data_IF_424711064762
#
_entry.id   IF_424711064762
#
_cell.length_a   1.000
_cell.length_b   1.000
_cell.length_c   1.000
_cell.angle_alpha   90.00
_cell.angle_beta   90.00
_cell.angle_gamma   90.00
#
_symmetry.space_group_name_H-M   'P 1'
#
loop_
_entity.id
_entity.type
_entity.pdbx_description
1 polymer ?
#
# COMPACT_ATOMS: atom_id res chain seq x y z
N UNK A 1 18.99 -12.52 16.41
CA UNK A 1 18.22 -12.96 15.25
C UNK A 1 18.76 -12.92 13.94
N UNK A 2 18.51 -13.97 12.96
CA UNK A 2 19.73 -14.47 11.76
C UNK A 2 18.79 -13.45 10.84
N UNK A 3 19.59 -12.83 10.36
CA UNK A 3 19.07 -12.48 8.63
C UNK A 3 18.25 -13.35 7.77
N UNK A 4 17.46 -12.61 7.68
CA UNK A 4 16.41 -13.51 5.96
C UNK A 4 16.99 -13.83 5.10
N UNK A 5 17.24 -15.30 4.80
CA UNK A 5 18.03 -15.90 3.48
C UNK A 5 17.24 -16.00 2.55
N UNK A 6 15.35 -16.05 2.69
CA UNK A 6 15.48 -15.80 0.99
C UNK A 6 14.60 -14.21 0.85
N UNK A 7 15.04 -13.81 -0.34
CA UNK A 7 14.11 -12.40 -0.69
C UNK A 7 13.41 -13.13 -1.82
N UNK A 8 13.12 -12.91 -3.15
CA UNK A 8 12.18 -13.10 -3.46
C UNK A 8 12.20 -14.19 -4.18
N UNK A 9 12.93 -15.59 -3.28
CA UNK A 9 12.70 -16.98 -4.04
C UNK A 9 11.30 -17.09 -3.43
N UNK A 10 10.81 -18.59 -4.15
CA UNK A 10 9.83 -19.60 -3.82
C UNK A 10 9.86 -20.12 -2.60
N UNK A 11 8.91 -20.20 -1.52
CA UNK A 11 8.67 -20.69 -0.07
C UNK A 11 8.47 -21.79 -0.35
N UNK A 12 9.08 -23.20 -0.35
CA UNK A 12 9.28 -24.54 -0.37
C UNK A 12 7.95 -24.20 0.98
N UNK A 13 7.19 -25.77 0.62
CA UNK A 13 5.23 -25.99 1.09
C UNK A 13 5.78 -26.53 3.03
N UNK A 14 7.42 -26.84 2.97
CA UNK A 14 7.72 -27.37 4.34
C UNK A 14 8.25 -26.52 5.12
N UNK A 15 8.47 -24.94 4.43
CA UNK A 15 9.07 -24.40 5.28
C UNK A 15 7.97 -23.05 5.56
N UNK A 16 6.54 -23.21 5.06
CA UNK A 16 5.44 -22.43 4.98
C UNK A 16 4.68 -22.72 6.84
N UNK A 17 4.21 -21.65 7.58
CA UNK A 17 3.58 -21.65 8.71
C UNK A 17 2.93 -20.48 9.09
N UNK A 18 2.53 -20.52 9.94
CA UNK A 18 1.37 -19.53 10.91
C UNK A 18 -0.29 -20.44 10.53
N UNK A 19 -1.00 -18.96 10.92
CA UNK A 19 -2.23 -19.31 10.22
C UNK A 19 -3.20 -17.71 9.95
N UNK A 20 -4.42 -17.96 9.28
CA UNK A 20 -4.83 -17.09 8.31
C UNK A 20 -5.04 -16.17 9.22
N UNK A 21 -5.67 -16.09 10.50
CA UNK A 21 -5.79 -15.43 11.92
C UNK A 21 -4.74 -14.40 12.01
N UNK A 22 -3.87 -14.58 11.74
CA UNK A 22 -2.61 -13.93 12.00
C UNK A 22 -2.34 -13.08 11.15
N UNK A 23 -3.08 -12.99 9.80
CA UNK A 23 -2.80 -11.72 8.88
C UNK A 23 -4.41 -10.36 9.70
N UNK A 24 -4.42 -10.54 10.56
CA UNK A 24 -5.48 -9.38 10.56
C UNK A 24 -4.75 -8.60 12.05
N UNK A 25 -3.63 -9.04 12.82
CA UNK A 25 -3.58 -7.91 13.67
C UNK A 25 -2.19 -7.69 12.73
N UNK A 26 -1.53 -8.06 12.02
CA UNK A 26 -0.57 -7.47 10.93
C UNK A 26 -1.17 -6.33 10.44
N UNK A 27 -2.47 -6.34 9.65
CA UNK A 27 -2.74 -5.55 8.25
C UNK A 27 -3.46 -4.50 9.69
N UNK A 28 -4.43 -4.83 10.95
CA UNK A 28 -4.71 -3.80 11.88
C UNK A 28 -3.61 -2.95 12.19
N UNK A 29 -2.72 -3.62 12.61
CA UNK A 29 -1.32 -2.87 13.12
C UNK A 29 -0.61 -2.13 11.78
N UNK A 30 -0.61 -2.12 10.82
CA UNK A 30 -0.23 -1.61 9.49
C UNK A 30 -1.11 -0.29 9.64
N UNK A 31 -2.11 -0.01 9.99
CA UNK A 31 -2.66 1.12 9.70
C UNK A 31 -2.59 2.01 11.48
N UNK A 32 -1.96 1.37 12.49
CA UNK A 32 -1.87 1.77 13.47
C UNK A 32 -0.73 2.98 13.61
N UNK A 33 -0.63 4.23 12.67
CA UNK A 33 0.43 5.19 12.72
C UNK A 33 -0.39 6.50 12.32
N UNK A 34 0.80 7.59 12.25
CA UNK A 34 0.10 8.61 12.21
C UNK A 34 -0.11 8.92 10.41
N UNK A 35 0.31 8.61 10.02
CA UNK A 35 0.23 8.80 8.59
C UNK A 35 -1.26 8.45 8.06
N UNK A 36 -1.98 7.48 8.73
CA UNK A 36 -3.01 7.08 8.21
C UNK A 36 -3.77 7.39 8.96
N UNK A 37 -3.95 8.41 10.67
CA UNK A 37 -4.92 9.66 10.57
C UNK A 37 -4.66 10.56 10.21
N UNK A 38 -3.84 11.01 9.67
CA UNK A 38 -3.71 12.30 8.83
C UNK A 38 -4.25 12.45 7.47
N UNK A 39 -4.29 11.32 6.89
CA UNK A 39 -4.64 10.74 5.92
C UNK A 39 -6.44 11.13 6.04
N UNK A 40 -7.13 10.56 7.41
CA UNK A 40 -8.36 10.71 7.25
C UNK A 40 -8.93 12.25 7.63
N UNK A 41 -7.49 12.94 7.65
CA UNK A 41 -8.27 14.65 7.54
C UNK A 41 -8.12 15.26 6.77
N UNK A 42 -7.71 14.65 5.40
CA UNK A 42 -7.82 14.98 3.57
C UNK A 42 -8.97 15.12 3.73
N UNK A 43 -10.03 14.70 3.77
CA UNK A 43 -11.75 14.91 3.32
C UNK A 43 -12.03 16.31 3.50
N UNK A 44 -11.84 16.44 5.16
CA UNK A 44 -11.64 17.75 6.22
C UNK A 44 -10.77 18.75 5.16
N UNK A 45 -10.42 18.61 4.96
CA UNK A 45 -8.95 19.79 3.94
C UNK A 45 -9.46 19.91 2.72
N UNK A 46 -10.61 18.55 1.94
CA UNK A 46 -10.86 18.87 0.53
C UNK A 46 -12.67 19.94 0.87
N UNK A 47 -13.01 19.92 1.93
CA UNK A 47 -14.19 20.73 1.72
C UNK A 47 -15.32 20.14 2.93
N UNK A 48 -15.12 18.73 2.85
CA UNK A 48 -16.24 18.07 3.68
C UNK A 48 -16.28 17.90 5.17
N UNK A 49 -17.47 18.34 5.36
CA UNK A 49 -17.95 18.01 6.68
C UNK A 49 -17.66 16.97 7.48
N UNK A 50 -17.43 16.57 8.41
CA UNK A 50 -17.10 15.59 9.21
C UNK A 50 -18.26 14.46 9.16
N UNK A 51 -19.30 14.89 9.49
CA UNK A 51 -20.24 13.36 8.49
C UNK A 51 -19.81 12.96 7.61
N UNK A 52 -20.06 13.66 6.10
CA UNK A 52 -19.11 12.77 4.99
C UNK A 52 -18.04 12.40 4.51
N UNK A 53 -17.21 13.10 5.41
CA UNK A 53 -16.13 12.77 5.61
C UNK A 53 -15.73 11.20 6.26
N UNK A 54 -16.13 11.15 7.45
CA UNK A 54 -16.75 9.72 8.00
C UNK A 54 -17.13 8.57 6.94
N UNK A 55 -18.30 9.27 6.21
CA UNK A 55 -18.68 7.95 4.86
C UNK A 55 -17.96 7.93 4.34
N UNK A 56 -17.23 9.04 3.70
CA UNK A 56 -16.18 8.61 2.60
C UNK A 56 -14.91 7.48 2.99
N UNK A 57 -14.58 7.95 4.15
CA UNK A 57 -13.77 6.76 4.78
C UNK A 57 -13.92 5.50 4.54
N UNK A 58 -15.35 5.22 5.31
CA UNK A 58 -15.58 4.06 5.65
C UNK A 58 -16.16 3.33 4.19
N UNK A 59 -16.72 4.12 3.17
CA UNK A 59 -17.37 3.74 1.29
C UNK A 59 -15.94 3.50 0.76
N UNK A 60 -15.03 4.22 0.40
CA UNK A 60 -13.57 4.22 -0.02
C UNK A 60 -12.98 3.20 1.19
N UNK A 61 -12.70 3.03 2.09
CA UNK A 61 -12.05 1.96 2.68
C UNK A 61 -12.31 0.37 2.58
N UNK A 62 -13.61 0.32 2.78
CA UNK A 62 -14.36 -0.95 2.31
C UNK A 62 -13.76 -1.30 0.95
N UNK A 63 -14.36 -0.43 -0.08
CA UNK A 63 -14.17 -0.91 -1.54
C UNK A 63 -12.97 -1.52 -1.93
N UNK A 64 -11.65 0.02 -1.29
CA UNK A 64 -10.46 -0.62 -1.66
C UNK A 64 -9.80 -1.73 -0.80
N UNK A 65 -9.94 -2.37 0.20
CA UNK A 65 -9.82 -3.40 0.93
C UNK A 65 -10.46 -4.51 0.25
N UNK A 66 -11.19 -4.58 -0.59
CA UNK A 66 -11.73 -5.84 -1.35
C UNK A 66 -10.74 -6.42 -2.38
N UNK A 67 -10.24 -5.31 -3.04
CA UNK A 67 -8.93 -5.56 -3.89
C UNK A 67 -7.62 -5.66 -3.16
N UNK A 68 -7.32 -5.57 -2.28
CA UNK A 68 -6.31 -5.25 -1.51
C UNK A 68 -6.28 -7.02 -0.92
N UNK A 69 -7.52 -6.97 -0.38
CA UNK A 69 -7.77 -8.76 0.30
C UNK A 69 -7.61 -9.40 -0.54
N UNK A 70 -7.98 -9.65 -1.57
CA UNK A 70 -7.76 -10.56 -2.81
C UNK A 70 -6.35 -10.60 -3.52
N UNK A 71 -5.50 -10.13 -3.10
CA UNK A 71 -4.12 -9.67 -3.64
C UNK A 71 -4.00 -10.98 -2.65
N UNK A 72 -3.75 -10.58 -1.27
CA UNK A 72 -3.73 -11.47 0.20
C UNK A 72 -3.61 -12.65 -0.49
N UNK A 73 -4.90 -13.47 -0.71
CA UNK A 73 -5.37 -14.08 -0.98
C UNK A 73 -4.79 -15.48 -1.56
N UNK A 74 -3.88 -14.70 -3.03
CA UNK A 74 -3.18 -15.08 -3.64
C UNK A 74 -1.69 -15.90 -3.01
N UNK A 75 -1.05 -15.71 -2.26
CA UNK A 75 0.03 -15.72 -1.32
C UNK A 75 0.27 -16.95 -1.14
N UNK A 76 -0.84 -17.98 -0.62
CA UNK A 76 -0.58 -18.88 0.21
C UNK A 76 -0.32 -20.11 -1.46
N UNK A 77 -1.00 -19.93 -2.36
CA UNK A 77 -1.22 -20.68 -3.57
C UNK A 77 0.25 -20.45 -4.28
N UNK A 78 0.68 -19.56 -4.44
CA UNK A 78 1.78 -19.17 -5.17
C UNK A 78 3.53 -18.90 -4.28
N UNK A 79 3.10 -18.45 -2.79
CA UNK A 79 4.33 -18.59 -2.53
C UNK A 79 5.10 -17.93 -2.48
N UNK A 80 5.43 -16.89 -3.13
CA UNK A 80 6.30 -15.58 -3.79
C UNK A 80 5.68 -14.50 -3.46
N UNK A 81 6.69 -13.51 -3.50
CA UNK A 81 6.31 -11.77 -3.54
C UNK A 81 4.92 -11.77 -3.94
N UNK A 82 4.80 -10.56 -3.88
CA UNK A 82 3.30 -10.09 -4.62
C UNK A 82 3.89 -9.71 -6.09
N UNK A 83 4.72 -8.42 -6.37
CA UNK A 83 5.47 -8.08 -7.51
C UNK A 83 6.23 -8.67 -8.17
N UNK A 84 6.68 -10.22 -7.73
CA UNK A 84 7.22 -11.02 -8.53
C UNK A 84 5.99 -11.99 -9.31
N UNK A 85 4.55 -11.78 -8.96
CA UNK A 85 3.64 -13.01 -9.49
C UNK A 85 3.27 -11.65 -11.10
N UNK A 86 3.55 -10.58 -10.73
CA UNK A 86 3.34 -9.21 -12.08
C UNK A 86 4.31 -10.41 -13.55
N UNK A 87 5.43 -10.93 -12.93
CA UNK A 87 6.06 -11.95 -14.55
C UNK A 87 4.56 -12.60 -14.91
N UNK A 88 4.04 -13.42 -14.33
CA UNK A 88 2.94 -14.34 -15.00
C UNK A 88 2.33 -13.00 -16.03
N UNK A 89 1.56 -11.78 -15.87
CA UNK A 89 0.93 -11.20 -16.25
C UNK A 89 1.73 -10.43 -17.57
N UNK A 90 2.84 -10.15 -17.50
CA UNK A 90 3.70 -8.77 -18.17
C UNK A 90 4.73 -9.55 -18.64
N UNK A 91 5.10 -10.69 -18.53
CA UNK A 91 6.37 -11.40 -19.14
C UNK A 91 7.88 -11.00 -18.15
N UNK A 92 8.45 -11.57 -17.95
CA UNK A 92 9.68 -10.90 -16.61
C UNK A 92 10.15 -9.90 -16.93
N UNK A 93 11.01 -9.45 -18.30
CA UNK A 93 10.77 -8.19 -18.41
C UNK A 93 10.11 -7.33 -18.32
N UNK A 94 8.83 -7.56 -18.89
CA UNK A 94 7.86 -6.55 -18.81
C UNK A 94 7.53 -6.13 -17.75
N UNK A 95 7.38 -7.41 -16.40
CA UNK A 95 7.18 -6.58 -15.35
C UNK A 95 7.59 -5.63 -14.42
N UNK A 96 9.02 -5.39 -14.91
CA UNK A 96 9.38 -4.02 -14.46
C UNK A 96 9.03 -2.86 -14.87
N UNK A 97 7.90 -2.21 -15.65
CA UNK A 97 7.22 -1.59 -15.66
C UNK A 97 5.97 -1.69 -14.19
N UNK A 98 5.60 -1.92 -14.28
CA UNK A 98 4.48 -1.84 -13.08
C UNK A 98 5.66 -1.78 -11.60
N UNK A 99 6.77 -2.25 -12.00
CA UNK A 99 7.92 -2.37 -10.68
C UNK A 99 8.57 -1.12 -10.43
N UNK A 100 8.81 -0.74 -11.35
CA UNK A 100 9.48 1.08 -11.37
C UNK A 100 8.39 1.62 -11.49
N UNK A 101 7.02 1.51 -11.38
CA UNK A 101 6.40 2.43 -10.60
C UNK A 101 5.81 2.36 -9.43
N UNK A 102 5.93 1.25 -8.95
CA UNK A 102 5.68 0.62 -7.33
C UNK A 102 6.76 1.04 -6.50
N UNK A 103 8.07 1.11 -7.04
CA UNK A 103 9.64 1.66 -6.34
C UNK A 103 8.90 3.37 -5.72
N UNK A 104 8.49 4.17 -7.19
CA UNK A 104 7.69 5.93 -6.12
C UNK A 104 6.79 5.11 -5.05
N UNK A 105 5.89 4.46 -4.82
CA UNK A 105 5.21 3.98 -4.06
C UNK A 105 5.73 3.15 -2.95
N UNK A 106 6.89 2.90 -2.92
CA UNK A 106 7.48 2.52 -1.51
C UNK A 106 8.50 3.94 -0.95
N UNK A 107 8.96 4.56 -1.81
CA UNK A 107 9.67 5.75 -1.48
C UNK A 107 8.75 6.90 -1.47
N UNK A 108 7.69 6.82 -1.87
CA UNK A 108 6.67 8.09 -1.46
C UNK A 108 6.48 7.64 0.10
N UNK A 109 6.00 6.43 0.31
CA UNK A 109 5.36 6.63 1.90
C UNK A 109 6.35 6.83 2.57
N UNK A 110 7.71 5.72 2.33
CA UNK A 110 8.85 6.27 3.69
C UNK A 110 9.08 7.59 3.78
N UNK A 111 9.71 8.48 2.64
CA UNK A 111 9.44 9.85 2.94
C UNK A 111 8.22 10.83 3.39
N UNK A 112 6.96 9.85 3.33
CA UNK A 112 5.74 10.94 3.46
C UNK A 112 6.05 10.68 4.90
N UNK A 113 5.76 9.28 5.64
CA UNK A 113 5.40 8.75 6.83
C UNK A 113 7.11 9.12 7.65
N UNK A 114 8.35 9.16 7.37
CA UNK A 114 9.41 9.98 8.17
C UNK A 114 9.41 11.24 7.99
N UNK A 115 8.67 11.90 7.10
CA UNK A 115 8.36 12.96 7.72
C UNK A 115 7.72 13.34 8.72
N UNK A 116 6.90 12.71 8.96
CA UNK A 116 6.06 12.56 10.24
C UNK A 116 6.05 12.37 11.68
N UNK A 117 6.95 11.00 11.38
CA UNK A 117 7.70 11.05 12.67
C UNK A 117 9.14 12.26 13.03
N UNK A 118 9.78 12.44 12.15
CA UNK A 118 10.68 13.67 12.03
C UNK A 118 10.08 14.64 12.80
N UNK A 119 8.57 15.08 12.40
CA UNK A 119 8.60 16.00 12.68
C UNK A 119 7.49 15.48 14.76
N UNK A 120 7.09 14.65 14.39
CA UNK A 120 6.99 14.41 15.85
C UNK A 120 7.92 14.31 16.87
N UNK A 121 9.13 13.72 16.46
CA UNK A 121 10.35 13.28 17.56
C UNK A 121 11.41 15.00 17.28
N UNK A 122 11.24 15.79 16.90
CA UNK A 122 11.34 17.31 16.76
C UNK A 122 10.95 17.75 17.55
N UNK A 123 9.28 17.51 17.94
CA UNK A 123 8.17 18.71 19.00
C UNK A 123 8.73 17.93 19.86
N UNK A 124 9.03 16.05 20.43
CA UNK A 124 9.46 16.03 21.57
C UNK A 124 10.72 16.56 22.20
N UNK A 125 11.72 16.20 21.43
CA UNK A 125 13.38 16.60 21.95
C UNK A 125 13.59 17.99 21.83
N UNK A 126 12.95 18.74 20.49
CA UNK A 126 13.19 20.00 20.28
C UNK A 126 14.85 19.80 19.35
N UNK A 127 15.07 18.69 18.73
CA UNK A 127 16.05 18.49 17.72
C UNK A 127 15.43 19.06 16.42
N UNK A 128 16.26 19.75 15.79
CA UNK A 128 16.19 20.22 14.47
C UNK A 128 15.91 18.73 13.62
N UNK A 129 15.05 19.29 12.71
CA UNK A 129 13.97 18.26 11.95
C UNK A 129 14.61 17.50 11.06
N UNK A 130 15.92 17.98 10.42
CA UNK A 130 16.76 17.08 9.55
C UNK A 130 17.30 15.71 10.26
N UNK A 131 17.91 15.78 11.16
CA UNK A 131 18.37 15.33 12.38
C UNK A 131 17.94 13.97 12.65
N UNK A 132 15.97 14.30 13.01
CA UNK A 132 15.29 13.31 13.14
C UNK A 132 14.99 12.51 12.16
N UNK A 133 15.18 13.22 10.93
CA UNK A 133 15.19 12.27 9.76
C UNK A 133 15.94 10.96 9.74
N UNK A 134 17.18 11.24 9.81
CA UNK A 134 18.37 10.80 9.46
C UNK A 134 18.43 9.75 10.63
N UNK A 135 18.07 10.11 12.18
CA UNK A 135 18.28 8.85 13.01
C UNK A 135 17.16 7.92 12.80
N UNK A 136 16.10 8.26 12.26
CA UNK A 136 15.26 7.62 12.37
C UNK A 136 14.82 6.70 10.95
N UNK A 137 15.45 7.32 9.83
CA UNK A 137 15.59 6.33 8.82
C UNK A 137 16.73 5.28 8.82
N UNK A 138 18.22 5.89 9.72
CA UNK A 138 19.01 4.96 10.11
C UNK A 138 18.56 3.29 10.81
N UNK A 139 17.38 4.01 11.65
CA UNK A 139 16.80 3.10 12.47
C UNK A 139 16.02 1.97 11.53
N UNK A 140 15.28 2.35 10.95
CA UNK A 140 14.63 1.88 9.94
C UNK A 140 15.26 0.59 8.93
N UNK A 141 16.59 1.36 8.16
CA UNK A 141 17.74 0.90 7.67
C UNK A 141 18.22 -0.79 8.22
N UNK A 142 18.50 -0.28 9.40
CA UNK A 142 19.16 -1.51 10.42
C UNK A 142 18.15 -1.98 11.04
N UNK A 143 16.74 -2.03 10.90
CA UNK A 143 15.55 -3.27 11.20
C UNK A 143 15.96 -3.83 9.87
N UNK A 144 15.37 -2.96 9.16
CA UNK A 144 15.00 -3.70 7.66
C UNK A 144 15.70 -4.69 7.05
N UNK A 145 17.34 -5.26 7.28
CA UNK A 145 18.38 -5.80 7.46
C UNK A 145 17.81 -7.60 8.05
N UNK A 146 17.36 -7.41 9.25
CA UNK A 146 17.00 -8.46 9.29
C UNK A 146 15.68 -9.36 9.06
N UNK A 147 14.96 -8.12 8.54
CA UNK A 147 13.61 -8.56 7.38
C UNK A 147 12.37 -9.34 8.02
N UNK A 148 11.61 -10.16 7.18
CA UNK A 148 10.07 -10.77 7.45
C UNK A 148 9.86 -11.05 8.72
N UNK A 149 10.90 -11.61 9.68
CA UNK A 149 10.64 -12.08 10.95
C UNK A 149 10.23 -11.11 12.18
N UNK A 150 11.60 -10.03 12.25
CA UNK A 150 11.68 -8.96 12.78
C UNK A 150 10.39 -8.38 12.61
N UNK A 151 10.31 -8.19 11.48
CA UNK A 151 8.61 -7.34 10.72
C UNK A 151 7.40 -7.91 11.40
N UNK A 152 7.27 -9.27 11.02
CA UNK A 152 6.05 -9.50 11.87
C UNK A 152 5.98 -9.33 13.28
N UNK A 153 7.28 -9.71 14.31
CA UNK A 153 7.21 -9.34 15.50
C UNK A 153 7.09 -7.93 16.05
N UNK A 154 7.80 -7.43 15.50
CA UNK A 154 7.26 -5.59 15.19
C UNK A 154 6.09 -5.27 14.86
N UNK A 155 5.69 -5.67 14.37
CA UNK A 155 3.82 -5.76 14.05
C UNK A 155 2.75 -5.96 15.29
N UNK A 156 3.64 -7.48 15.14
CA UNK A 156 2.30 -8.08 15.91
C UNK A 156 2.26 -7.16 17.60
N UNK A 157 3.65 -6.90 17.77
CA UNK A 157 3.90 -5.93 19.33
C UNK A 157 2.87 -4.59 19.03
N UNK A 158 3.40 -4.08 17.90
CA UNK A 158 2.47 -2.49 17.49
C UNK A 158 1.08 -2.63 17.96
N UNK A 159 0.51 -3.43 16.94
CA UNK A 159 -0.70 -3.83 16.94
C UNK A 159 -1.33 -4.04 18.71
N UNK A 160 -1.03 -4.76 19.32
CA UNK A 160 -1.51 -4.45 20.77
C UNK A 160 -1.33 -3.50 21.23
N UNK A 161 -0.04 -2.72 21.48
CA UNK A 161 0.18 -1.63 22.26
C UNK A 161 -0.40 -0.42 21.81
N UNK A 162 -1.26 -0.36 20.27
CA UNK A 162 -1.07 0.66 19.62
C UNK A 162 -2.48 0.55 20.13
N UNK A 163 -3.30 -1.06 19.91
CA UNK A 163 -4.76 -0.74 20.33
C UNK A 163 -5.04 0.06 21.60
N UNK A 164 -4.63 -0.16 22.59
CA UNK A 164 -4.65 0.00 24.00
C UNK A 164 -4.68 1.37 23.45
N UNK A 165 -3.54 1.96 23.39
CA UNK A 165 -2.89 3.36 23.33
C UNK A 165 -4.03 4.62 22.41
N UNK A 166 -4.25 3.83 21.65
CA UNK A 166 -5.63 4.68 20.51
C UNK A 166 -6.95 4.38 21.17
N UNK A 167 -7.14 3.22 21.54
CA UNK A 167 -8.67 3.32 22.63
C UNK A 167 -8.69 4.75 23.65
N UNK A 168 -7.48 5.00 24.40
CA UNK A 168 -7.18 5.79 25.36
C UNK A 168 -7.49 7.23 24.51
N UNK A 169 -6.56 7.12 22.97
CA UNK A 169 -6.76 8.35 22.49
C UNK A 169 -8.26 8.75 21.78
N UNK A 170 -9.01 7.96 21.49
CA UNK A 170 -10.23 7.85 20.94
C UNK A 170 -11.55 8.37 22.14
N UNK A 171 -11.39 7.76 23.62
CA UNK A 171 -12.25 8.43 24.81
C UNK A 171 -11.97 10.05 24.90
N UNK A 172 -10.44 10.43 24.76
CA UNK A 172 -10.30 11.65 24.87
C UNK A 172 -10.78 12.56 24.19
N UNK A 173 -10.52 11.81 22.37
CA UNK A 173 -10.65 13.01 21.40
C UNK A 173 -12.95 13.24 21.18
N UNK A 174 -13.57 11.88 21.48
CA UNK A 174 -14.92 12.31 21.69
C UNK A 174 -15.05 13.33 22.50
N UNK A 175 -14.56 13.57 23.74
CA UNK A 175 -14.69 14.50 24.52
C UNK A 175 -14.62 15.90 23.99
N UNK A 176 -13.83 16.26 23.06
CA UNK A 176 -13.28 17.05 22.48
C UNK A 176 -14.42 18.25 22.04
N UNK A 177 -14.41 19.56 22.60
CA UNK A 177 -15.35 20.34 21.62
C UNK A 177 -15.26 20.42 19.83
N UNK A 178 -16.51 19.88 19.86
CA UNK A 178 -16.81 19.84 18.27
C UNK A 178 -17.91 21.07 18.04
N UNK A 179 -17.16 22.21 16.70
CA UNK A 179 -18.26 22.52 16.38
C UNK A 179 -19.47 22.55 16.36
N UNK A 180 -20.45 23.00 16.52
CA UNK A 180 -22.23 22.82 16.65
C UNK A 180 -22.20 22.41 14.88
N UNK A 181 -22.76 21.67 14.78
CA UNK A 181 -23.63 20.95 13.57
C UNK A 181 -22.55 20.07 12.67
N UNK A 182 -21.14 19.57 13.15
CA UNK A 182 -20.36 19.00 12.64
C UNK A 182 -20.58 17.51 12.00
N UNK A 183 -21.63 16.76 12.82
CA UNK A 183 -21.90 15.80 12.49
C UNK A 183 -23.23 15.76 11.69
N UNK A 184 -23.82 16.66 11.62
CA UNK A 184 -24.74 17.14 10.27
C UNK A 184 -25.00 16.42 9.10
N UNK A 185 -25.91 15.95 8.55
CA UNK A 185 -25.58 15.22 7.10
C UNK A 185 -25.44 16.64 6.26
N UNK A 186 -26.52 17.59 6.16
CA UNK A 186 -26.41 18.69 5.13
C UNK A 186 -26.03 18.80 3.81
N UNK A 187 -25.81 19.21 2.66
CA UNK A 187 -25.62 19.13 1.72
C UNK A 187 -24.24 18.32 1.38
N UNK A 188 -24.36 17.36 0.37
CA UNK A 188 -23.36 16.20 0.10
C UNK A 188 -22.75 17.42 -1.04
N UNK A 189 -21.35 17.69 -0.84
CA UNK A 189 -20.59 18.50 -2.35
C UNK A 189 -20.27 17.32 -2.97
N UNK A 190 -21.12 16.27 -4.09
CA UNK A 190 -21.04 14.76 -4.82
C UNK A 190 -19.62 15.13 -5.33
N UNK A 191 -18.82 15.88 -5.95
CA UNK A 191 -17.66 15.77 -6.76
C UNK A 191 -16.48 15.92 -5.67
N UNK A 192 -16.57 16.68 -4.60
CA UNK A 192 -15.59 16.25 -3.58
C UNK A 192 -15.87 14.90 -2.47
N UNK A 193 -16.84 14.40 -2.29
CA UNK A 193 -17.29 13.33 -2.02
C UNK A 193 -16.45 12.07 -2.37
N UNK A 194 -16.61 12.14 -4.01
CA UNK A 194 -16.39 11.11 -4.41
C UNK A 194 -14.93 11.30 -5.01
N UNK A 195 -14.25 13.11 -4.50
CA UNK A 195 -12.66 12.67 -4.66
C UNK A 195 -12.37 11.68 -3.16
N UNK A 196 -12.81 12.27 -2.04
CA UNK A 196 -12.51 11.57 -1.17
C UNK A 196 -12.78 9.92 -0.93
N UNK A 197 -13.56 9.54 -1.44
CA UNK A 197 -13.87 8.45 -1.68
C UNK A 197 -12.88 7.65 -2.52
N UNK A 198 -12.58 8.29 -3.55
CA UNK A 198 -11.32 7.62 -4.34
C UNK A 198 -10.14 7.61 -3.62
N UNK A 199 -9.56 8.71 -2.82
CA UNK A 199 -8.12 8.70 -2.70
C UNK A 199 -8.36 7.65 -1.09
N UNK A 200 -9.18 7.47 -0.30
CA UNK A 200 -9.47 6.30 0.53
C UNK A 200 -9.13 4.63 0.28
N UNK A 201 -9.95 4.63 -1.24
CA UNK A 201 -9.69 3.68 -1.59
C UNK A 201 -8.45 3.28 -2.17
N UNK A 202 -7.78 4.44 -2.67
CA UNK A 202 -6.01 4.46 -3.17
C UNK A 202 -5.19 4.25 -2.02
N UNK A 203 -6.21 4.86 -1.26
CA UNK A 203 -4.84 4.39 0.27
C UNK A 203 -4.90 2.72 0.97
N UNK A 204 -6.03 2.56 0.48
CA UNK A 204 -6.53 0.45 0.45
C UNK A 204 -5.39 -0.52 -0.34
N UNK A 205 -5.50 0.51 -1.78
CA UNK A 205 -4.78 -0.41 -2.81
C UNK A 205 -3.54 -0.28 -3.07
N UNK A 206 -2.34 0.97 -1.99
CA UNK A 206 -1.52 1.22 -1.81
C UNK A 206 -0.75 -0.06 -1.49
N UNK A 207 -1.48 -0.57 -0.47
CA UNK A 207 -1.07 -2.52 0.54
C UNK A 207 -1.19 -3.25 -0.47
N UNK A 208 -1.98 -3.20 -1.87
CA UNK A 208 -1.62 -4.06 -2.84
C UNK A 208 -0.34 -4.87 -3.43
N UNK A 209 0.58 -4.06 -3.19
CA UNK A 209 1.68 -4.56 -3.96
C UNK A 209 2.73 -5.30 -2.56
N UNK A 210 2.41 -5.10 -1.17
CA UNK A 210 2.70 -5.76 0.16
C UNK A 210 2.09 -7.39 0.16
N UNK A 211 0.53 -7.52 0.16
CA UNK A 211 0.03 -7.65 0.69
C UNK A 211 0.14 -9.43 0.78
N UNK A 212 0.70 -10.21 -0.44
CA UNK A 212 1.00 -11.55 -0.72
C UNK A 212 2.38 -12.01 -0.02
N UNK A 213 3.47 -10.52 0.45
CA UNK A 213 4.64 -10.86 1.14
C UNK A 213 4.41 -11.41 2.39
N UNK A 214 3.41 -11.43 2.92
CA UNK A 214 2.98 -12.09 4.77
C UNK A 214 2.47 -12.98 4.11
N UNK A 215 1.60 -13.49 3.51
CA UNK A 215 0.59 -14.61 3.03
C UNK A 215 1.06 -15.80 2.66
N UNK A 216 2.27 -15.89 2.10
CA UNK A 216 2.85 -16.25 1.21
C UNK A 216 3.30 -17.47 1.57
N UNK A 217 3.94 -16.93 3.05
CA UNK A 217 4.86 -17.57 4.50
C UNK A 217 3.51 -18.99 5.14
N UNK A 218 2.03 -18.71 4.39
CA UNK A 218 1.20 -19.65 5.15
C UNK A 218 0.72 -20.88 4.68
N UNK A 219 0.69 -21.87 4.68
CA UNK A 219 0.65 -23.34 4.25
C UNK A 219 -0.25 -22.96 3.20
N UNK A 220 0.06 -24.06 2.02
CA UNK A 220 -0.92 -24.09 1.03
C UNK A 220 -2.42 -24.63 0.87
N UNK A 221 -2.63 -25.09 2.34
CA UNK A 221 -3.90 -26.17 2.47
C UNK A 221 -4.89 -24.85 2.83
N UNK A 222 -4.23 -23.51 3.08
CA UNK A 222 -4.91 -22.43 3.82
C UNK A 222 -5.78 -21.55 2.81
N UNK A 223 -7.55 -21.92 3.29
CA UNK A 223 -8.31 -20.76 2.83
C UNK A 223 -8.57 -20.01 2.36
N UNK A 224 -8.45 -20.11 0.81
CA UNK A 224 -8.13 -18.93 -0.16
C UNK A 224 -9.52 -17.28 1.43
N UNK A 225 -10.76 -18.32 1.05
CA UNK A 225 -11.51 -17.12 2.12
C UNK A 225 -11.24 -16.40 3.51
N UNK A 226 -10.54 -17.37 4.09
CA UNK A 226 -9.90 -16.87 4.94
C UNK A 226 -8.59 -15.89 5.02
N UNK A 227 -7.83 -16.00 4.36
CA UNK A 227 -6.55 -15.25 3.93
C UNK A 227 -7.24 -13.85 3.34
N UNK A 228 -8.69 -14.10 2.80
CA UNK A 228 -9.43 -12.77 2.07
C UNK A 228 -9.65 -12.20 3.49
N UNK A 229 -10.50 -12.76 4.63
CA UNK A 229 -11.35 -12.33 5.38
C UNK A 229 -10.52 -11.33 6.71
N UNK A 230 -9.64 -12.10 6.82
CA UNK A 230 -8.99 -11.76 7.57
C UNK A 230 -7.83 -10.63 7.88
N UNK A 231 -7.16 -10.44 6.49
CA UNK A 231 -6.69 -9.77 5.61
C UNK A 231 -7.81 -8.40 5.66
N UNK A 232 -9.02 -8.41 5.33
CA UNK A 232 -9.60 -7.44 4.83
C UNK A 232 -10.28 -6.59 6.11
N UNK A 233 -10.81 -7.70 6.94
CA UNK A 233 -10.92 -6.66 8.53
C UNK A 233 -10.09 -6.63 9.41
N UNK A 234 -8.51 -6.70 9.27
CA UNK A 234 -7.54 -6.13 9.82
C UNK A 234 -7.20 -4.59 9.40
N UNK A 235 -7.35 -4.83 7.77
CA UNK A 235 -6.94 -3.23 7.26
C UNK A 235 -8.19 -2.43 7.30
N UNK A 236 -9.54 -2.83 6.93
CA UNK A 236 -10.51 -2.15 7.11
C UNK A 236 -11.17 -1.44 8.38
N UNK A 237 -10.90 -1.84 9.64
CA UNK A 237 -11.09 -1.81 10.82
C UNK A 237 -9.86 -0.80 11.48
N UNK A 238 -8.56 -1.29 11.23
CA UNK A 238 -7.88 -0.16 11.67
C UNK A 238 -7.50 1.04 10.55
N UNK A 239 -7.77 0.65 9.24
CA UNK A 239 -7.84 2.12 8.57
C UNK A 239 -9.10 3.03 8.87
N UNK A 240 -10.48 2.57 9.23
CA UNK A 240 -11.25 3.43 9.39
C UNK A 240 -11.43 3.75 10.87
N UNK A 241 -10.94 3.31 11.66
CA UNK A 241 -10.56 3.95 12.98
C UNK A 241 -9.67 4.91 13.11
N UNK A 242 -8.51 4.48 12.43
CA UNK A 242 -7.50 5.89 12.48
C UNK A 242 -7.58 6.56 11.63
N UNK A 243 -8.61 6.81 10.55
CA UNK A 243 -8.76 8.02 9.81
C UNK A 243 -9.94 8.33 10.25
N UNK A 244 -10.86 7.81 10.84
CA UNK A 244 -11.70 8.72 11.50
C UNK A 244 -11.48 9.42 12.81
N UNK A 245 -10.73 9.24 13.60
CA UNK A 245 -9.59 9.83 14.48
C UNK A 245 -9.30 11.37 14.25
N UNK A 246 -8.45 10.98 12.76
CA UNK A 246 -7.90 12.27 11.98
C UNK A 246 -8.77 13.19 11.52
N UNK A 247 -9.85 12.62 11.06
CA UNK A 247 -11.35 13.96 10.93
C UNK A 247 -11.47 14.26 11.63
N UNK A 248 -11.93 13.85 13.20
CA UNK A 248 -12.08 14.27 14.06
C UNK A 248 -11.26 15.32 14.55
N UNK A 249 -10.06 14.97 14.92
CA UNK A 249 -9.40 15.65 15.40
C UNK A 249 -8.67 16.93 14.17
N UNK A 250 -8.93 16.61 13.12
CA UNK A 250 -8.28 18.20 11.80
C UNK A 250 -9.66 18.96 12.34
N UNK A 251 -11.08 18.69 13.32
CA UNK A 251 -12.02 19.61 13.08
C UNK A 251 -12.02 20.40 14.80
N UNK A 252 -11.43 19.64 15.50
CA UNK A 252 -11.39 19.57 16.99
C UNK A 252 -10.14 20.49 16.73
N UNK A 253 -9.16 20.70 16.49
CA UNK A 253 -7.62 21.10 16.90
C UNK A 253 -7.39 22.03 15.76
N UNK A 254 -7.57 23.12 16.01
CA UNK A 254 -7.13 24.43 14.81
C UNK A 254 -5.29 23.68 14.47
N UNK A 255 -5.24 24.05 13.13
CA UNK A 255 -3.93 23.79 12.49
C UNK A 255 -3.20 22.33 13.15
N UNK A 256 -4.16 21.41 13.22
CA UNK A 256 -4.03 20.38 13.49
C UNK A 256 -2.58 19.85 12.52
N UNK A 257 -2.58 19.42 11.75
CA UNK A 257 -2.24 18.81 10.61
C UNK A 257 -0.76 19.60 10.02
N UNK A 258 0.04 20.69 11.01
CA UNK A 258 1.03 21.59 10.92
C UNK A 258 2.10 20.97 11.61
N UNK A 259 1.32 20.06 12.67
CA UNK A 259 2.29 19.62 14.21
C UNK A 259 0.99 18.26 14.47
N UNK A 260 0.65 17.51 13.71
CA UNK A 260 0.19 16.27 13.84
C UNK A 260 0.41 15.30 15.00
N UNK A 261 1.77 15.24 14.96
CA UNK A 261 2.07 14.24 16.25
C UNK A 261 2.09 14.63 17.32
N UNK A 262 2.64 15.75 17.57
CA UNK A 262 3.36 16.51 18.80
C UNK A 262 1.36 17.24 19.23
N UNK A 263 0.37 17.32 18.69
CA UNK A 263 -0.63 17.77 18.92
C UNK A 263 -1.93 17.00 19.42
N UNK A 264 -1.76 15.97 18.51
CA UNK A 264 -2.24 14.12 19.09
C UNK A 264 -1.26 13.92 20.70
N UNK A 265 -0.26 13.76 20.91
CA UNK A 265 0.55 13.77 22.30
C UNK A 265 0.70 14.25 23.28
N UNK A 266 -0.19 15.58 22.89
CA UNK A 266 -0.23 16.84 23.77
C UNK A 266 -1.44 16.52 24.58
N UNK A 267 -2.64 15.94 23.68
CA UNK A 267 -4.10 15.31 24.45
C UNK A 267 -3.76 14.91 25.78
N UNK A 268 -2.92 13.93 25.66
CA UNK A 268 -2.67 12.57 26.88
C UNK A 268 -1.91 13.38 28.23
N UNK A 269 -1.67 14.86 28.43
CA UNK A 269 -1.33 15.83 29.23
C UNK A 269 -0.16 14.98 30.07
N UNK A 270 -0.20 15.14 30.94
CA UNK A 270 1.13 14.34 31.47
C UNK A 270 1.50 13.08 31.03
N UNK A 271 0.84 12.37 30.22
CA UNK A 271 0.99 10.72 29.50
C UNK A 271 1.39 10.96 28.38
N UNK A 272 1.96 12.27 27.86
CA UNK A 272 1.96 12.67 26.42
C UNK A 272 3.34 11.77 25.68
N UNK A 273 4.52 11.89 26.76
CA UNK A 273 5.17 10.58 26.41
C UNK A 273 4.72 9.00 25.88
N UNK A 274 4.06 8.54 26.48
CA UNK A 274 3.14 7.21 25.89
C UNK A 274 3.14 7.51 24.74
N UNK A 275 2.42 8.42 24.21
CA UNK A 275 1.96 8.67 22.83
C UNK A 275 2.69 9.04 21.71
N UNK A 276 3.85 10.10 22.18
CA UNK A 276 5.06 9.92 21.41
C UNK A 276 5.64 9.04 21.16
N UNK A 277 6.12 7.84 21.96
CA UNK A 277 6.68 6.55 21.86
C UNK A 277 5.53 5.96 20.58
N UNK A 278 4.19 5.57 21.16
CA UNK A 278 3.84 4.76 20.18
C UNK A 278 3.54 5.45 18.91
N UNK A 279 3.49 6.82 18.41
CA UNK A 279 3.86 7.46 17.04
C UNK A 279 5.04 7.18 16.22
N UNK A 280 5.68 7.06 17.14
CA UNK A 280 7.49 6.74 16.33
C UNK A 280 7.78 5.51 15.96
N UNK A 281 6.96 4.72 17.08
CA UNK A 281 6.88 3.17 17.04
C UNK A 281 6.13 2.73 16.10
N UNK A 282 5.09 2.79 16.04
CA UNK A 282 4.36 2.93 14.79
C UNK A 282 4.89 3.40 13.25
N UNK A 283 5.23 4.75 13.23
CA UNK A 283 6.23 5.09 11.53
C UNK A 283 7.18 4.40 11.80
N UNK A 284 7.84 3.29 12.16
CA UNK A 284 8.96 2.96 12.24
C UNK A 284 8.44 1.84 11.82
N UNK A 285 7.40 0.99 12.47
CA UNK A 285 6.99 -0.30 11.62
C UNK A 285 6.70 -0.16 9.86
N UNK A 286 5.81 0.64 9.82
CA UNK A 286 5.32 0.87 8.54
C UNK A 286 6.77 1.12 7.82
N UNK A 287 7.28 2.09 7.98
CA UNK A 287 8.72 2.79 7.45
C UNK A 287 9.29 1.02 6.66
N UNK A 288 9.89 0.70 7.81
CA UNK A 288 10.59 -1.02 7.53
C UNK A 288 9.44 -1.49 6.38
N UNK A 289 8.46 -1.52 6.20
CA UNK A 289 7.58 -2.28 5.43
C UNK A 289 8.21 -1.71 4.13
N UNK A 290 7.86 -0.58 4.10
CA UNK A 290 8.06 0.18 2.62
C UNK A 290 9.31 0.13 1.93
N UNK A 291 10.65 0.54 3.42
CA UNK A 291 11.80 -0.08 3.05
C UNK A 291 11.75 -1.66 1.78
N UNK A 292 11.24 -2.58 3.24
CA UNK A 292 11.29 -4.05 2.43
C UNK A 292 10.83 -4.73 1.03
N UNK A 293 9.76 -3.45 1.17
CA UNK A 293 8.72 -3.68 0.03
C UNK A 293 9.95 -3.34 -1.28
N UNK A 294 10.45 -2.07 -1.09
CA UNK A 294 11.04 -1.34 -2.05
C UNK A 294 12.90 -2.24 -2.52
N UNK A 295 12.94 -2.79 -1.71
CA UNK A 295 14.33 -3.68 -1.52
C UNK A 295 13.64 -5.32 -2.49
N UNK A 296 12.47 -5.24 -2.11
CA UNK A 296 12.32 -6.77 -2.88
C UNK A 296 12.19 -6.40 -4.38
N UNK A 297 11.13 -5.22 -5.21
CA UNK A 297 11.07 -4.65 -5.85
C UNK A 297 12.30 -4.57 -6.72
N UNK A 298 13.27 -3.62 -5.59
CA UNK A 298 14.19 -3.61 -6.56
C UNK A 298 15.36 -4.55 -7.22
N UNK A 299 15.34 -6.28 -6.66
CA UNK A 299 15.45 -7.20 -6.70
C UNK A 299 14.99 -7.66 -8.08
N UNK A 300 14.02 -7.67 -7.68
CA UNK A 300 12.64 -8.51 -9.12
C UNK A 300 13.44 -7.75 -10.58
N UNK A 301 13.64 -6.20 -10.16
CA UNK A 301 13.74 -5.59 -11.20
C UNK A 301 15.35 -5.93 -11.82
N UNK A 302 15.99 -6.13 -11.11
CA UNK A 302 17.56 -6.20 -11.67
C UNK A 302 17.58 -7.88 -11.83
N UNK A 303 17.44 -8.58 -11.56
CA UNK A 303 17.70 -10.74 -11.22
C UNK A 303 17.71 -11.05 -12.83
N UNK A 304 16.86 -10.05 -13.85
CA UNK A 304 16.45 -10.91 -15.09
C UNK A 304 18.03 -10.52 -15.81
N UNK A 305 18.79 -9.42 -15.25
CA UNK A 305 19.90 -9.06 -16.19
C UNK A 305 20.80 -9.43 -15.26
N UNK A 306 20.95 -9.85 -14.23
CA UNK A 306 22.36 -10.07 -13.51
C UNK A 306 21.35 -11.47 -12.39
N UNK A 307 22.53 -12.71 -12.96
CA UNK A 307 22.14 -13.78 -12.23
C UNK A 307 22.69 -13.55 -10.52
N UNK A 308 21.96 -12.64 -9.72
CA UNK A 308 22.21 -11.94 -8.78
C UNK A 308 22.01 -13.29 -7.61
N UNK A 309 23.21 -13.30 -6.20
CA UNK A 309 22.52 -14.04 -5.15
C UNK A 309 22.81 -12.90 -4.16
N UNK A 310 21.56 -12.85 -3.72
CA UNK A 310 21.39 -12.00 -2.68
C UNK A 310 21.91 -12.71 -1.27
N UNK A 311 23.02 -12.12 -1.36
CA UNK A 311 23.78 -12.58 0.30
C UNK A 311 23.18 -11.52 1.07
N UNK A 312 23.94 -12.03 2.49
CA UNK A 312 23.51 -10.73 3.43
C UNK A 312 24.38 -8.77 3.00
N UNK A 313 25.81 -9.23 2.28
CA UNK A 313 26.02 -8.14 1.89
C UNK A 313 25.35 -7.25 1.09
N UNK A 314 24.86 -8.24 -0.12
CA UNK A 314 24.11 -7.56 -0.98
C UNK A 314 22.51 -7.01 -0.60
N UNK A 315 22.08 -7.69 0.36
CA UNK A 315 20.84 -7.15 1.00
C UNK A 315 20.93 -5.94 1.57
N UNK A 316 22.29 -5.66 2.73
CA UNK A 316 22.67 -4.40 3.32
C UNK A 316 23.08 -3.25 2.18
N UNK A 317 23.23 -3.49 1.27
CA UNK A 317 24.01 -2.45 -0.27
C UNK A 317 22.73 -2.10 -0.56
N UNK A 318 21.94 -3.02 -0.79
CA UNK A 318 20.51 -2.53 -1.56
C UNK A 318 19.87 -2.05 -0.84
N UNK A 319 19.09 -2.54 0.42
CA UNK A 319 18.31 -1.88 1.80
C UNK A 319 18.89 0.11 1.77
N UNK A 320 20.72 -0.11 1.74
CA UNK A 320 21.11 1.27 2.05
C UNK A 320 21.13 2.24 0.80
N UNK A 321 20.97 1.31 -0.61
CA UNK A 321 21.05 2.60 -1.36
C UNK A 321 19.25 3.31 -1.57
N UNK A 322 18.67 2.12 -1.71
CA UNK A 322 17.27 2.44 -1.24
C UNK A 322 16.73 3.54 0.04
N UNK A 323 17.22 3.45 1.18
CA UNK A 323 17.01 4.20 2.69
C UNK A 323 17.71 5.93 1.77
N UNK A 324 18.81 6.20 1.72
CA UNK A 324 19.73 7.05 1.09
C UNK A 324 18.41 7.68 -0.09
N UNK A 325 18.12 7.06 -0.87
CA UNK A 325 17.21 7.78 -2.09
C UNK A 325 15.80 8.48 -1.08
N UNK A 326 15.76 7.20 -0.65
CA UNK A 326 13.71 7.67 -0.10
C UNK A 326 14.54 8.75 1.30
N UNK A 327 15.93 8.45 2.01
CA UNK A 327 16.13 10.05 2.69
C UNK A 327 16.01 11.18 1.91
N UNK A 328 16.72 11.48 0.98
CA UNK A 328 16.75 12.37 0.05
C UNK A 328 15.18 13.23 -0.01
N UNK A 329 14.80 12.22 -0.51
CA UNK A 329 13.20 12.34 -0.73
C UNK A 329 12.49 12.89 0.51
N UNK A 330 12.80 12.57 1.18
CA UNK A 330 12.44 13.00 3.05
C UNK A 330 12.92 14.26 3.19
N UNK A 331 13.82 14.92 2.99
CA UNK A 331 14.44 16.29 3.39
C UNK A 331 13.79 17.01 2.07
N UNK A 332 13.80 16.67 1.12
CA UNK A 332 13.19 17.54 -0.20
C UNK A 332 11.97 18.18 -0.07
N UNK A 333 11.03 17.05 1.04
CA UNK A 333 9.46 17.12 1.03
C UNK A 333 9.27 17.77 2.29
N UNK A 334 10.30 18.48 3.01
CA UNK A 334 10.12 18.78 4.12
C UNK A 334 9.36 20.05 4.63
N UNK A 335 9.57 20.75 3.37
CA UNK A 335 8.86 21.96 3.39
C UNK A 335 7.37 22.47 2.98
N UNK A 336 6.89 20.95 2.69
CA UNK A 336 5.58 21.27 1.75
C UNK A 336 4.50 19.77 1.68
N UNK A 337 4.72 19.37 3.27
CA UNK A 337 4.41 17.93 3.43
C UNK A 337 2.95 17.81 2.71
N UNK A 338 2.14 18.21 2.86
CA UNK A 338 0.69 18.04 3.12
C UNK A 338 0.34 17.85 0.91
N UNK A 339 0.75 19.19 0.36
CA UNK A 339 0.86 19.43 -1.46
C UNK A 339 1.39 17.87 -1.49
N UNK A 340 2.40 17.56 -1.11
CA UNK A 340 3.18 16.04 -1.63
C UNK A 340 2.97 14.94 -1.34
N UNK A 341 2.20 15.07 -0.14
CA UNK A 341 1.42 13.45 0.02
C UNK A 341 0.04 13.60 -0.44
N UNK A 342 -1.05 14.65 -0.79
CA UNK A 342 -1.70 14.44 -1.61
C UNK A 342 -1.34 14.57 -3.39
N UNK A 343 -0.54 14.91 -3.52
CA UNK A 343 -0.17 14.73 -4.88
C UNK A 343 0.38 13.60 -5.69
N UNK A 344 1.03 13.00 -4.74
CA UNK A 344 1.28 11.18 -4.08
C UNK A 344 0.00 10.57 -4.15
N UNK A 345 -0.78 10.68 -3.12
CA UNK A 345 -1.99 9.80 -3.31
C UNK A 345 -2.39 9.45 -4.56
N UNK A 346 -2.89 10.79 -5.24
CA UNK A 346 -3.36 10.94 -6.71
C UNK A 346 -2.63 10.02 -7.52
N UNK A 347 -1.26 10.50 -7.92
CA UNK A 347 -0.40 10.20 -8.18
C UNK A 347 -0.19 8.26 -8.61
N UNK A 348 -0.26 7.53 -7.37
CA UNK A 348 0.05 6.26 -7.30
C UNK A 348 -1.62 5.76 -7.67
N UNK A 349 -2.43 6.35 -7.45
CA UNK A 349 -3.90 5.94 -7.82
C UNK A 349 -4.06 5.58 -9.31
N UNK A 350 -3.19 6.48 -10.45
CA UNK A 350 -3.22 6.43 -11.51
C UNK A 350 -3.12 4.84 -12.48
N UNK A 351 -1.62 4.44 -11.60
CA UNK A 351 -1.37 2.87 -12.11
C UNK A 351 -1.27 2.01 -11.28
N UNK A 352 -1.36 1.96 -10.13
CA UNK A 352 -1.45 1.12 -9.18
C UNK A 352 -3.33 0.45 -9.81
N UNK A 353 -4.06 1.38 -9.41
CA UNK A 353 -5.63 0.66 -9.21
C UNK A 353 -5.69 -0.24 -11.17
N UNK A 354 -4.95 -0.04 -12.27
CA UNK A 354 -4.95 -0.42 -13.36
C UNK A 354 -4.04 -1.80 -12.99
N UNK A 355 -3.13 -1.57 -12.60
CA UNK A 355 -2.14 -2.85 -12.53
C UNK A 355 -2.84 -3.84 -11.41
N UNK A 356 -3.59 -3.59 -10.36
CA UNK A 356 -4.76 -4.52 -9.84
C UNK A 356 -5.60 -5.36 -10.31
N UNK A 357 -6.47 -4.37 -11.09
CA UNK A 357 -6.96 -4.82 -11.78
C UNK A 357 -6.69 -6.19 -12.92
N UNK A 358 -5.74 -6.00 -14.03
CA UNK A 358 -4.93 -6.67 -14.64
C UNK A 358 -4.59 -7.91 -13.93
N UNK A 359 -3.71 -7.82 -12.85
CA UNK A 359 -3.55 -8.83 -12.27
C UNK A 359 -4.44 -9.44 -11.56
N UNK A 360 -5.85 -9.55 -10.90
CA UNK A 360 -6.65 -10.03 -10.16
C UNK A 360 -7.54 -10.56 -11.58
N UNK A 361 -7.94 -9.69 -12.09
CA UNK A 361 -8.81 -10.36 -13.74
C UNK A 361 -7.52 -11.72 -14.27
N UNK A 362 -6.52 -11.90 -14.83
CA UNK A 362 -5.76 -12.85 -14.95
C UNK A 362 -5.99 -13.75 -13.68
N UNK A 363 -5.98 -13.57 -12.33
CA UNK A 363 -5.24 -14.95 -11.13
C UNK A 363 -7.21 -15.15 -11.28
N UNK A 364 -8.42 -14.73 -11.10
CA UNK A 364 -9.72 -15.43 -10.71
C UNK A 364 -10.12 -15.30 -12.24
N UNK A 365 -9.73 -14.78 -13.24
CA UNK A 365 -11.17 -15.09 -14.56
C UNK A 365 -10.05 -15.71 -14.95
N UNK A 366 -9.16 -15.87 -15.61
CA UNK A 366 -8.22 -16.26 -16.55
C UNK A 366 -7.57 -17.84 -16.00
N UNK A 367 -6.64 -17.45 -15.26
CA UNK A 367 -5.63 -18.89 -14.51
C UNK A 367 -6.46 -19.36 -13.33
N UNK A 368 -7.44 -18.47 -12.70
CA UNK A 368 -7.86 -19.46 -11.82
C UNK A 368 -7.11 -20.19 -10.65
N UNK A 369 -6.59 -19.00 -9.97
CA UNK A 369 -5.04 -19.66 -9.43
C UNK A 369 -4.04 -20.45 -9.71
N UNK A 370 -3.67 -21.64 -10.86
CA UNK A 370 -3.42 -22.53 -11.70
C UNK A 370 -2.35 -21.16 -12.14
N UNK A 371 -0.88 -21.47 -11.49
CA UNK A 371 0.19 -20.99 -12.02
C UNK A 371 1.52 -21.72 -12.04
N UNK A 372 2.83 -22.26 -13.00
CA UNK A 372 3.28 -22.56 -13.05
C UNK A 372 4.60 -21.62 -12.28
N UNK A 373 4.89 -21.56 -11.08
CA UNK A 373 6.13 -21.07 -10.26
C UNK A 373 6.89 -21.02 -11.00
N UNK A 374 7.72 -21.68 -11.16
CA UNK A 374 9.15 -21.97 -11.62
C UNK A 374 9.62 -21.09 -12.99
N UNK A 375 8.25 -21.04 -14.09
CA UNK A 375 8.37 -20.20 -15.24
C UNK A 375 8.22 -19.06 -15.28
N UNK A 376 7.60 -18.42 -13.81
CA UNK A 376 7.79 -17.57 -13.75
C UNK A 376 9.62 -16.63 -13.42
N UNK A 377 10.33 -17.80 -12.39
CA UNK A 377 12.03 -17.47 -12.58
C UNK A 377 12.34 -17.61 -14.25
N UNK A 378 11.95 -18.33 -15.24
CA UNK A 378 12.80 -19.01 -16.64
C UNK A 378 12.45 -17.61 -17.24
N UNK A 379 13.25 -17.01 -18.19
CA UNK A 379 12.97 -16.41 -19.29
C UNK A 379 12.67 -16.86 -20.16
N UNK A 380 12.86 -18.09 -20.26
CA UNK A 380 12.57 -19.13 -21.49
C UNK A 380 11.29 -19.90 -21.52
N UNK A 381 10.43 -19.32 -20.09
CA UNK A 381 9.38 -20.04 -19.73
C UNK A 381 8.12 -20.15 -20.09
N UNK A 382 6.88 -20.32 -19.89
CA UNK A 382 5.60 -19.88 -20.69
C UNK A 382 5.29 -18.63 -20.38
N UNK A 383 5.88 -17.53 -20.04
CA UNK A 383 5.50 -16.44 -19.04
C UNK A 383 6.44 -15.70 -20.10
N UNK A 384 7.79 -15.86 -21.11
CA UNK A 384 8.35 -15.30 -21.71
C UNK A 384 9.07 -13.78 -21.42
N UNK A 385 9.54 -12.81 -22.19
CA UNK A 385 10.23 -11.94 -21.37
C UNK A 385 9.38 -10.57 -21.57
N UNK A 386 8.42 -10.59 -22.96
CA UNK A 386 7.58 -9.76 -22.64
C UNK A 386 6.28 -9.95 -23.11
N UNK A 387 4.79 -9.72 -22.04
CA UNK A 387 3.48 -9.86 -22.73
C UNK A 387 2.66 -8.11 -23.08
N UNK A 388 3.47 -8.10 -24.51
CA UNK A 388 2.98 -6.75 -24.76
C UNK A 388 1.34 -6.73 -24.86
N UNK A 389 0.25 -7.32 -24.81
CA UNK A 389 -1.24 -7.61 -24.24
C UNK A 389 -1.16 -6.67 -23.16
N UNK A 390 -0.71 -7.13 -22.16
CA UNK A 390 -0.75 -6.54 -20.97
C UNK A 390 0.12 -5.52 -20.85
N UNK A 391 2.01 -5.06 -21.25
CA UNK A 391 1.70 -3.84 -21.27
C UNK A 391 1.39 -2.66 -22.27
N UNK A 392 0.73 -2.92 -23.31
CA UNK A 392 -0.43 -2.07 -24.21
C UNK A 392 -1.35 -1.66 -23.00
N UNK A 393 -2.10 -2.80 -22.88
CA UNK A 393 -3.32 -2.43 -21.82
C UNK A 393 -2.96 -1.92 -20.73
N UNK A 394 -1.99 -1.60 -20.06
CA UNK A 394 -1.50 -1.14 -18.78
C UNK A 394 -1.24 0.16 -18.84
N UNK A 395 -0.55 0.36 -20.45
CA UNK A 395 -0.11 1.53 -20.55
C UNK A 395 -1.63 2.74 -21.49
N UNK A 396 -2.02 1.91 -22.21
CA UNK A 396 -3.51 2.37 -22.58
C UNK A 396 -4.52 3.14 -21.66
N UNK A 397 -4.45 1.82 -20.75
CA UNK A 397 -5.27 2.72 -19.28
C UNK A 397 -5.00 3.59 -18.82
N UNK A 398 -3.58 3.91 -18.04
CA UNK A 398 -3.16 4.98 -17.62
C UNK A 398 -3.35 6.38 -18.65
N UNK A 399 -3.38 6.10 -20.01
CA UNK A 399 -3.28 6.91 -20.68
C UNK A 399 -5.40 7.66 -21.02
N UNK A 400 -5.82 6.80 -20.91
CA UNK A 400 -7.02 6.77 -20.72
C UNK A 400 -8.14 6.84 -19.19
N UNK A 401 -7.26 7.16 -18.45
CA UNK A 401 -7.67 7.65 -17.27
C UNK A 401 -7.34 9.55 -17.22
N UNK A 402 -6.73 9.77 -17.88
CA UNK A 402 -5.97 10.96 -18.21
C UNK A 402 -7.11 12.20 -18.41
N UNK A 403 -8.41 12.34 -18.81
CA UNK A 403 -9.24 12.95 -18.97
C UNK A 403 -10.31 13.11 -17.17
N UNK A 404 -9.78 12.11 -17.04
CA UNK A 404 -10.97 11.78 -15.73
C UNK A 404 -10.57 12.12 -14.19
N UNK A 405 -8.88 12.66 -14.44
CA UNK A 405 -7.63 13.15 -12.94
C UNK A 405 -8.42 13.70 -12.62
N UNK A 406 -8.45 14.60 -11.07
CA UNK A 406 -8.50 15.71 -10.74
C UNK A 406 -7.16 15.62 -9.76
N UNK A 407 -6.27 16.38 -10.08
CA UNK A 407 -5.26 16.88 -8.75
C UNK A 407 -5.03 18.34 -8.91
N UNK A 408 -4.13 18.53 -8.12
CA UNK A 408 -3.70 20.00 -7.57
C UNK A 408 -3.14 20.66 -9.03
N UNK A 409 -2.41 19.90 -9.70
CA UNK A 409 -1.33 20.24 -10.98
C UNK A 409 -2.26 20.32 -12.33
N UNK A 410 -3.05 19.04 -12.17
CA UNK A 410 -4.00 18.91 -13.83
C UNK A 410 -5.82 18.69 -13.25
N UNK A 411 -6.32 19.07 -13.92
CA UNK A 411 -7.55 18.69 -14.21
C UNK A 411 -7.95 18.55 -15.60
N UNK A 412 -8.58 16.82 -15.55
CA UNK A 412 -9.38 16.57 -16.91
C UNK A 412 -10.39 17.32 -17.31
N UNK A 413 -10.53 17.11 -18.90
CA UNK A 413 -11.67 17.75 -19.08
C UNK A 413 -13.05 16.82 -18.52
N UNK A 414 -13.19 15.78 -18.45
CA UNK A 414 -14.25 15.29 -18.29
C UNK A 414 -14.17 15.13 -16.89
N UNK A 415 -13.49 15.34 -15.70
CA UNK A 415 -13.61 15.73 -14.52
C UNK A 415 -13.71 17.32 -14.40
N UNK A 416 -13.43 18.29 -15.09
CA UNK A 416 -13.95 19.64 -15.18
C UNK A 416 -15.54 19.60 -14.99
N UNK A 417 -15.77 18.80 -15.94
CA UNK A 417 -17.69 18.50 -16.91
C UNK A 417 -17.95 17.90 -15.62
N UNK A 418 -17.93 17.68 -15.07
CA UNK A 418 -18.30 16.53 -13.51
C UNK A 418 -17.89 17.86 -12.24
N UNK A 419 -17.84 18.71 -12.40
CA UNK A 419 -17.41 20.19 -11.29
C UNK A 419 -16.42 19.46 -10.34
N UNK A 420 -15.32 18.62 -10.93
CA UNK A 420 -13.95 18.48 -10.03
C UNK A 420 -14.16 16.73 -9.30
N UNK A 421 -15.45 15.81 -10.03
CA UNK A 421 -15.30 14.70 -9.85
C UNK A 421 -13.75 14.42 -10.27
N UNK A 422 -13.17 13.47 -9.26
CA UNK A 422 -12.42 12.17 -9.46
C UNK A 422 -12.77 11.12 -9.84
N UNK A 423 -13.25 10.48 -10.96
CA UNK A 423 -13.60 9.11 -10.97
C UNK A 423 -12.68 8.00 -12.17
N UNK A 424 -11.69 8.73 -12.14
CA UNK A 424 -10.78 7.76 -13.14
C UNK A 424 -10.20 6.08 -12.37
N UNK A 425 -10.28 6.43 -10.81
CA UNK A 425 -10.09 5.04 -10.45
C UNK A 425 -11.01 4.36 -10.43
N UNK A 426 -12.48 4.07 -11.37
CA UNK A 426 -13.30 3.55 -11.92
C UNK A 426 -13.00 2.86 -13.41
N UNK A 427 -12.30 3.95 -13.90
CA UNK A 427 -12.03 3.37 -15.65
C UNK A 427 -10.73 2.94 -14.91
N UNK A 428 -9.86 3.37 -14.12
CA UNK A 428 -8.77 2.43 -14.17
C UNK A 428 -9.27 1.05 -13.12
N UNK A 429 -9.98 0.49 -13.34
CA UNK A 429 -10.89 -0.92 -12.84
C UNK A 429 -11.04 -1.72 -13.82
N UNK A 430 -11.86 -0.85 -14.67
CA UNK A 430 -12.97 -1.07 -15.76
C UNK A 430 -12.16 -1.76 -16.87
N UNK A 431 -11.36 -0.68 -17.62
CA UNK A 431 -11.01 -0.84 -18.53
C UNK A 431 -9.80 -1.51 -18.71
N UNK A 432 -8.56 -1.55 -17.83
CA UNK A 432 -7.58 -2.62 -17.93
C UNK A 432 -8.24 -3.99 -18.17
N UNK A 433 -9.18 -4.12 -17.17
CA UNK A 433 -9.58 -5.43 -17.52
C UNK A 433 -10.81 -5.35 -18.67
N UNK A 434 -10.73 -5.37 -19.10
CA UNK A 434 -11.41 -5.45 -20.46
C UNK A 434 -10.59 -5.66 -21.53
N UNK A 435 -9.60 -4.74 -21.84
CA UNK A 435 -8.22 -4.17 -22.59
C UNK A 435 -7.28 -5.39 -22.22
N UNK A 436 -7.03 -6.20 -20.99
CA UNK A 436 -6.03 -7.54 -20.74
C UNK A 436 -7.11 -8.70 -20.99
N UNK A 437 -8.60 -8.89 -20.69
CA UNK A 437 -9.17 -10.26 -20.50
C UNK A 437 -9.41 -10.45 -21.71
N UNK A 438 -9.75 -10.02 -22.54
CA UNK A 438 -10.42 -10.64 -23.85
C UNK A 438 -9.09 -11.48 -25.18
N UNK A 439 -8.24 -10.22 -25.31
CA UNK A 439 -7.01 -10.83 -25.84
C UNK A 439 -6.22 -12.07 -25.04
N UNK A 440 -6.06 -12.23 -23.89
CA UNK A 440 -5.27 -12.51 -23.08
C UNK A 440 -6.53 -14.10 -23.21
N UNK A 441 -7.47 -13.76 -22.69
CA UNK A 441 -8.92 -15.41 -23.02
C UNK A 441 -8.33 -16.35 -24.33
N UNK A 442 -8.20 -14.95 -25.29
CA UNK A 442 -8.14 -15.36 -26.91
C UNK A 442 -6.41 -16.71 -26.96
N UNK A 443 -5.78 -15.91 -26.70
CA UNK A 443 -3.87 -16.03 -26.68
C UNK A 443 -4.10 -17.47 -25.51
N UNK A 444 -4.85 -17.57 -24.58
CA UNK A 444 -4.98 -18.76 -23.86
C UNK A 444 -5.81 -19.72 -24.53
N UNK A 445 -6.49 -19.84 -25.27
CA UNK A 445 -7.35 -20.46 -25.61
C UNK A 445 -6.69 -21.39 -26.75
N UNK A 446 -6.01 -20.66 -27.50
CA UNK A 446 -4.90 -21.04 -28.38
C UNK A 446 -4.18 -21.60 -27.98
N UNK A 447 -3.44 -21.34 -27.20
CA UNK A 447 -2.09 -22.60 -26.58
C UNK A 447 -2.68 -23.59 -26.08
N UNK A 448 -3.87 -23.79 -25.36
CA UNK A 448 -4.30 -25.13 -24.88
C UNK A 448 -4.92 -25.80 -26.20
N UNK A 449 -5.58 -25.47 -27.16
CA UNK A 449 -6.04 -25.96 -28.78
C UNK A 449 -4.29 -26.78 -29.60
N UNK A 450 -3.41 -26.22 -29.06
CA UNK A 450 -2.23 -26.59 -29.98
C UNK A 450 -2.15 -27.69 -28.90
N UNK A 451 -1.92 -27.58 -27.57
CA UNK A 451 -1.16 -29.13 -27.47
C UNK A 451 -1.73 -30.13 -27.12
N UNK A 452 -3.49 -30.30 -27.02
CA UNK A 452 -4.38 -31.31 -27.78
C UNK A 452 -4.23 -31.73 -28.86
N UNK A 453 -3.74 -31.04 -29.72
CA UNK A 453 -3.86 -31.29 -31.05
C UNK A 453 -2.17 -31.59 -31.46
N UNK A 454 -1.49 -31.68 -30.67
CA UNK A 454 0.36 -32.75 -30.87
C UNK A 454 0.14 -33.63 -29.84
N UNK A 455 -0.97 -33.83 -28.89
CA UNK A 455 -1.14 -34.93 -28.61
C UNK A 455 -1.94 -36.21 -28.87
N UNK A 456 -2.78 -35.88 -30.01
CA UNK A 456 -3.72 -36.67 -30.79
C UNK A 456 -2.94 -37.21 -32.19
N UNK A 457 -1.80 -36.51 -32.46
CA UNK A 457 -1.13 -36.56 -33.41
C UNK A 457 0.64 -37.50 -33.14
N UNK A 458 0.61 -38.12 -31.93
CA UNK A 458 1.42 -39.21 -31.08
C UNK A 458 0.53 -40.48 -30.69
#
# INVERSE_FOLDING_TARGET
MKVESRSIEYIPAEERHGKARDLFPIWFGANMHITTLVTGALPIALGLNLFWSLIAIIVGTLLGAIFMASHSAQGPQLGIPQMIQSRAQFGIIGAIFPLFLVMFVYLGFFASSGLLAAQTLSSLTSMDQTWSILILNIMCFIVTIFGYNLIHKMQKLLSWTSLLVYLVATVIIVQLPFPAGSLEMGSVQLPVFLLAVSMVATWQLAYAPYVADYSRYLPVTTPTAQTFWYSYFGTAIGTIWMMALGAALTIAIPNFLEHSGGNLAHLFGGFAIIMYLIIIFGQLAINVFNLYGAFMSTITTIEPFMKLKVTAKVRIGMIFGVTVIGTILCLLGQSNFLSFFLNFIFFISYFLIPWTSINLVDYYLLRHGRYNVKDIFDLNGQYGKINWITCIAFLVSILVEIPFINTSFYVGPVAKAFNGADIAWVIGLVVPAGLYYFPMRKKLNTADSLFETQNRAL
#
